data_IF_273135895801
#
_entry.id   IF_273135895801
#
_cell.length_a   1.000
_cell.length_b   1.000
_cell.length_c   1.000
_cell.angle_alpha   90.00
_cell.angle_beta   90.00
_cell.angle_gamma   90.00
#
_symmetry.space_group_name_H-M   'P 1'
#
loop_
_entity.id
_entity.type
_entity.pdbx_description
1 polymer ?
#
# COMPACT_ATOMS: atom_id res chain seq x y z
N UNK A 1 7.91 -5.67 -33.93
CA UNK A 1 8.43 -4.70 -32.46
C UNK A 1 7.29 -4.30 -31.88
N UNK A 2 7.35 -3.79 -30.63
CA UNK A 2 6.08 -2.81 -30.18
C UNK A 2 6.56 -1.22 -30.53
N UNK A 3 5.64 -0.40 -30.76
CA UNK A 3 5.48 0.49 -31.18
C UNK A 3 6.28 1.15 -29.75
N UNK A 4 7.04 2.53 -30.24
CA UNK A 4 8.11 3.06 -29.26
C UNK A 4 7.30 4.92 -28.97
N UNK A 5 7.31 5.73 -28.36
CA UNK A 5 7.39 6.85 -28.27
C UNK A 5 7.91 7.88 -29.52
N UNK A 6 9.10 7.17 -30.09
CA UNK A 6 9.74 7.51 -30.84
C UNK A 6 8.67 7.73 -32.38
N UNK A 7 8.12 6.67 -32.17
CA UNK A 7 7.57 5.94 -33.18
C UNK A 7 6.23 7.33 -33.37
N UNK A 8 5.52 7.11 -32.78
CA UNK A 8 4.39 7.97 -31.75
C UNK A 8 4.59 9.46 -32.96
N UNK A 9 5.60 9.87 -32.36
CA UNK A 9 6.67 11.13 -32.72
C UNK A 9 6.78 11.53 -33.82
N UNK A 10 7.29 10.49 -35.11
CA UNK A 10 7.18 10.08 -36.40
C UNK A 10 6.18 10.30 -37.30
N UNK A 11 5.11 9.73 -36.77
CA UNK A 11 3.73 9.48 -37.40
C UNK A 11 2.75 10.42 -37.40
N UNK A 12 3.16 11.69 -35.39
CA UNK A 12 2.56 12.48 -35.81
C UNK A 12 3.44 13.93 -36.01
N UNK A 13 4.01 13.85 -36.41
CA UNK A 13 5.40 15.05 -36.81
C UNK A 13 5.84 15.91 -35.68
N UNK A 14 5.52 15.14 -34.50
CA UNK A 14 5.43 15.74 -32.96
C UNK A 14 6.60 15.58 -32.41
N UNK A 15 7.62 17.20 -31.80
CA UNK A 15 8.24 16.56 -31.02
C UNK A 15 8.26 15.48 -29.98
N UNK A 16 9.40 14.65 -29.52
CA UNK A 16 9.27 13.71 -28.29
C UNK A 16 8.80 14.35 -26.92
N UNK A 17 9.52 15.91 -26.87
CA UNK A 17 8.88 16.56 -25.62
C UNK A 17 7.81 16.39 -25.64
N UNK A 18 6.81 17.05 -26.50
CA UNK A 18 5.14 17.03 -26.93
C UNK A 18 4.70 15.83 -26.34
N UNK A 19 5.38 14.73 -27.17
CA UNK A 19 4.40 13.36 -26.64
C UNK A 19 4.89 13.08 -25.20
N UNK A 20 5.52 12.92 -24.75
CA UNK A 20 6.55 12.67 -23.19
C UNK A 20 5.29 13.55 -22.58
N UNK A 21 4.98 14.84 -23.02
CA UNK A 21 4.57 16.16 -22.04
C UNK A 21 2.73 15.36 -21.80
N UNK A 22 2.52 14.61 -23.36
CA UNK A 22 0.89 13.91 -23.14
C UNK A 22 0.99 12.84 -21.97
N UNK A 23 2.04 12.11 -22.12
CA UNK A 23 1.99 10.71 -21.38
C UNK A 23 1.75 10.97 -19.73
N UNK A 24 2.83 12.48 -19.06
CA UNK A 24 3.26 12.48 -17.85
C UNK A 24 2.26 13.20 -17.38
N UNK A 25 0.73 14.11 -18.09
CA UNK A 25 -0.01 14.56 -17.69
C UNK A 25 0.33 15.98 -17.80
N UNK A 26 0.79 16.52 -18.40
CA UNK A 26 1.27 17.70 -18.96
C UNK A 26 0.35 18.16 -19.74
N UNK A 27 0.30 19.83 -20.24
CA UNK A 27 -0.50 20.29 -20.80
C UNK A 27 0.22 20.32 -22.67
N UNK A 28 -0.77 19.67 -23.45
CA UNK A 28 -0.80 19.83 -24.72
C UNK A 28 -2.00 19.98 -25.07
N UNK A 29 -1.72 21.29 -26.34
CA UNK A 29 -2.74 21.83 -27.24
C UNK A 29 -3.84 20.76 -27.75
N UNK A 30 -5.08 20.73 -27.78
CA UNK A 30 -5.83 19.76 -28.02
C UNK A 30 -5.56 19.21 -29.54
N UNK A 31 -5.47 20.50 -30.42
CA UNK A 31 -5.18 19.60 -31.59
C UNK A 31 -3.94 18.70 -31.38
N UNK A 32 -2.71 18.71 -30.67
CA UNK A 32 -1.31 18.02 -30.78
C UNK A 32 -2.24 16.44 -29.77
N UNK A 33 -3.13 16.87 -29.27
CA UNK A 33 -3.82 15.77 -28.54
C UNK A 33 -4.35 15.11 -28.94
N UNK A 34 -5.64 15.41 -30.14
CA UNK A 34 -6.61 14.04 -30.85
C UNK A 34 -5.05 13.57 -31.70
N UNK A 35 -3.99 14.23 -32.73
CA UNK A 35 -3.29 13.56 -33.50
C UNK A 35 -2.30 12.74 -32.69
N UNK A 36 -2.11 12.39 -31.45
CA UNK A 36 -1.43 11.73 -30.13
C UNK A 36 -2.20 10.27 -30.05
N UNK A 37 -3.45 10.73 -29.94
CA UNK A 37 -4.34 10.00 -29.52
C UNK A 37 -4.66 8.84 -30.93
N UNK A 38 -5.22 9.23 -31.82
CA UNK A 38 -5.19 8.25 -33.07
C UNK A 38 -3.93 7.76 -33.40
N UNK A 39 -2.49 8.32 -33.61
CA UNK A 39 -1.27 7.69 -33.58
C UNK A 39 -1.30 6.13 -32.56
N UNK A 40 -1.71 7.02 -31.08
CA UNK A 40 -1.84 5.25 -30.14
C UNK A 40 -2.71 4.50 -31.12
N UNK A 41 -4.08 4.73 -31.41
CA UNK A 41 -4.61 3.91 -31.65
C UNK A 41 -4.09 2.81 -33.08
N UNK A 42 -3.33 3.66 -33.50
CA UNK A 42 -3.38 3.09 -35.00
C UNK A 42 -1.79 2.11 -34.86
N UNK A 43 -1.08 2.65 -33.91
CA UNK A 43 0.64 1.70 -33.38
C UNK A 43 0.00 0.57 -32.32
N UNK A 44 -0.56 0.84 -32.26
CA UNK A 44 -1.16 -0.38 -31.05
C UNK A 44 -0.42 -0.19 -29.69
N UNK A 45 -0.14 1.52 -29.28
CA UNK A 45 0.89 1.58 -28.66
C UNK A 45 0.52 1.54 -27.11
N UNK A 46 1.48 0.96 -25.95
CA UNK A 46 1.36 0.57 -24.67
C UNK A 46 2.34 1.82 -24.18
N UNK A 47 1.96 2.21 -23.28
CA UNK A 47 2.90 3.10 -21.94
C UNK A 47 3.79 1.64 -21.72
N UNK A 48 5.28 1.62 -21.72
CA UNK A 48 6.31 0.85 -21.58
C UNK A 48 6.23 1.49 -19.51
N UNK A 49 5.83 0.87 -18.48
CA UNK A 49 5.80 1.26 -17.23
C UNK A 49 6.99 1.37 -16.64
N UNK A 50 8.04 0.03 -17.53
CA UNK A 50 9.21 -0.41 -16.90
C UNK A 50 10.24 0.76 -17.31
N UNK A 51 9.84 1.37 -18.37
CA UNK A 51 10.67 1.93 -19.12
C UNK A 51 10.52 3.69 -18.85
N UNK A 52 9.22 3.91 -18.06
CA UNK A 52 8.97 5.17 -17.69
C UNK A 52 8.98 5.01 -16.43
N UNK A 53 9.56 3.90 -15.74
CA UNK A 53 10.00 3.43 -14.33
C UNK A 53 11.24 3.48 -13.84
N UNK A 54 12.14 3.35 -15.16
CA UNK A 54 13.96 3.71 -15.25
C UNK A 54 14.08 5.62 -14.96
N UNK A 55 12.72 5.95 -15.57
CA UNK A 55 13.52 7.62 -16.20
C UNK A 55 12.60 8.22 -14.67
N UNK A 56 11.98 7.84 -14.10
CA UNK A 56 10.93 8.65 -13.22
C UNK A 56 11.61 8.18 -11.99
N UNK A 57 12.33 7.30 -11.31
CA UNK A 57 12.91 6.57 -10.62
C UNK A 57 11.19 5.99 -9.67
N UNK A 58 10.70 5.63 -10.12
CA UNK A 58 8.96 5.68 -9.39
C UNK A 58 8.84 4.28 -10.58
N UNK A 59 8.19 3.39 -9.63
CA UNK A 59 7.12 2.20 -10.21
C UNK A 59 6.33 1.59 -10.02
N UNK A 60 5.69 3.24 -9.38
CA UNK A 60 3.93 3.06 -9.53
C UNK A 60 3.84 1.44 -8.40
N UNK A 61 4.07 0.78 -7.71
CA UNK A 61 4.69 -0.40 -7.20
C UNK A 61 4.63 -0.13 -5.51
N UNK A 62 3.75 -0.90 -4.75
CA UNK A 62 4.48 -1.04 -3.41
C UNK A 62 4.18 -2.64 -3.47
N UNK A 63 5.03 -2.77 -2.73
CA UNK A 63 5.62 -4.08 -2.14
C UNK A 63 4.41 -4.58 -0.42
N UNK A 64 4.07 -5.76 -0.39
CA UNK A 64 3.30 -5.78 0.97
C UNK A 64 3.79 -6.79 1.31
N UNK A 65 4.36 -7.18 2.40
CA UNK A 65 4.86 -8.55 3.01
C UNK A 65 4.09 -8.91 4.33
N UNK A 66 3.67 -10.05 4.33
CA UNK A 66 2.45 -10.77 5.18
C UNK A 66 2.40 -11.89 5.85
N UNK A 67 2.42 -11.99 7.28
CA UNK A 67 2.97 -13.69 7.58
C UNK A 67 1.78 -14.79 7.40
N UNK A 68 0.78 -14.54 6.67
CA UNK A 68 -0.29 -15.49 5.71
C UNK A 68 -1.28 -15.05 5.30
N UNK A 69 -1.61 -15.74 3.54
CA UNK A 69 -2.58 -14.82 2.98
C UNK A 69 -3.53 -15.63 3.51
N UNK A 70 -3.86 -17.03 3.74
CA UNK A 70 -5.11 -17.25 4.46
C UNK A 70 -6.13 -16.78 5.63
N UNK A 71 -5.08 -15.63 6.36
CA UNK A 71 -5.54 -15.26 7.37
C UNK A 71 -6.77 -14.40 7.31
N UNK A 72 -7.35 -14.30 7.70
CA UNK A 72 -8.36 -13.22 7.62
C UNK A 72 -8.47 -11.80 8.06
N UNK A 73 -7.76 -11.63 8.90
CA UNK A 73 -7.40 -10.18 9.09
C UNK A 73 -6.08 -9.92 8.28
N UNK A 74 -5.37 -10.57 7.94
CA UNK A 74 -4.67 -10.34 6.83
C UNK A 74 -4.59 -9.76 5.54
N UNK A 75 -6.12 -10.82 5.02
CA UNK A 75 -7.09 -10.84 3.74
C UNK A 75 -7.55 -9.29 3.66
N UNK A 76 -8.41 -8.97 5.21
CA UNK A 76 -9.50 -7.50 4.87
C UNK A 76 -8.26 -6.42 4.56
N UNK A 77 -7.16 -6.51 5.78
CA UNK A 77 -6.11 -5.10 5.69
C UNK A 77 -5.48 -5.45 4.09
N UNK A 78 -5.46 -6.11 3.54
CA UNK A 78 -4.71 -5.55 2.14
C UNK A 78 -5.74 -5.26 1.24
N UNK A 79 -7.15 -5.76 1.55
CA UNK A 79 -8.16 -5.23 0.47
C UNK A 79 -8.36 -3.73 0.77
N UNK A 80 -8.55 -3.37 1.68
CA UNK A 80 -8.46 -2.03 1.86
C UNK A 80 -7.46 -1.14 1.81
N UNK A 81 -6.28 -1.63 1.80
CA UNK A 81 -4.60 -1.36 1.61
C UNK A 81 -4.93 -0.81 -0.01
N UNK A 82 -5.18 -2.02 -0.95
CA UNK A 82 -5.01 -2.08 -2.50
C UNK A 82 -6.35 -1.53 -3.08
N UNK A 83 -7.23 -1.07 -2.10
CA UNK A 83 -8.49 0.05 -2.59
C UNK A 83 -7.70 1.48 -2.65
N UNK A 84 -6.65 1.81 -1.48
CA UNK A 84 -6.31 3.16 -1.42
C UNK A 84 -5.29 3.25 -2.37
N UNK A 85 -4.38 2.14 -2.89
CA UNK A 85 -3.06 1.95 -3.44
C UNK A 85 -3.78 2.19 -5.08
N UNK A 86 -4.57 1.78 -5.19
CA UNK A 86 -5.25 1.56 -6.99
C UNK A 86 -5.59 3.25 -7.00
N UNK A 87 -6.65 3.38 -6.60
CA UNK A 87 -6.74 4.88 -6.44
C UNK A 87 -5.81 5.94 -6.51
N UNK A 88 -4.87 5.60 -5.94
CA UNK A 88 -3.57 6.50 -6.07
C UNK A 88 -3.14 6.03 -7.38
N UNK A 89 -3.38 5.19 -8.14
CA UNK A 89 -2.61 5.01 -9.38
C UNK A 89 -1.38 3.69 -9.11
N UNK A 90 -0.93 3.04 -7.66
CA UNK A 90 -0.33 1.88 -7.46
C UNK A 90 -0.89 0.74 -7.85
N UNK A 91 0.11 -0.28 -8.20
CA UNK A 91 -0.39 -1.64 -8.02
C UNK A 91 0.42 -2.25 -6.96
N UNK A 92 -0.02 -3.11 -6.64
CA UNK A 92 0.55 -4.46 -5.35
C UNK A 92 1.06 -5.40 -5.43
N UNK A 93 2.57 -5.63 -4.86
CA UNK A 93 2.79 -7.22 -4.86
C UNK A 93 2.82 -7.41 -3.67
N UNK A 94 1.99 -8.46 -3.38
CA UNK A 94 1.80 -9.49 -1.97
C UNK A 94 2.84 -10.71 -1.75
N UNK A 95 3.49 -10.79 -0.60
CA UNK A 95 4.21 -11.87 -0.75
C UNK A 95 3.95 -11.82 0.63
N UNK A 96 3.61 -13.37 0.57
CA UNK A 96 3.14 -14.38 2.20
C UNK A 96 4.50 -14.94 2.11
N UNK A 97 5.00 -14.47 3.74
CA UNK A 97 6.03 -15.33 4.16
C UNK A 97 5.64 -16.50 5.39
N UNK A 98 4.17 -16.69 5.37
CA UNK A 98 4.20 -18.39 5.82
C UNK A 98 4.50 -17.78 7.46
N UNK A 99 4.52 -16.96 8.02
CA UNK A 99 5.19 -16.86 9.51
C UNK A 99 6.61 -17.33 9.71
N UNK A 100 7.53 -17.53 8.66
CA UNK A 100 8.48 -17.61 8.35
C UNK A 100 9.97 -16.60 8.21
N UNK A 101 10.59 -16.41 9.22
CA UNK A 101 11.46 -15.40 9.45
C UNK A 101 12.30 -15.18 7.79
N UNK A 102 12.65 -16.35 7.37
CA UNK A 102 13.39 -16.73 6.13
C UNK A 102 12.76 -15.98 4.99
N UNK A 103 11.87 -16.62 4.88
CA UNK A 103 10.48 -16.09 3.82
C UNK A 103 9.76 -14.84 3.88
N UNK A 104 10.39 -14.08 5.03
CA UNK A 104 10.07 -12.37 5.16
C UNK A 104 11.28 -12.05 4.69
N UNK A 105 12.49 -12.20 4.97
CA UNK A 105 13.86 -11.60 4.44
C UNK A 105 14.21 -12.02 2.96
N UNK A 106 14.04 -13.24 2.40
CA UNK A 106 13.67 -13.38 0.86
C UNK A 106 12.74 -12.28 0.25
N UNK A 107 10.99 -12.28 0.63
CA UNK A 107 10.34 -11.25 -0.06
C UNK A 107 11.05 -10.13 0.32
N UNK A 108 11.57 -9.31 1.55
CA UNK A 108 11.96 -7.62 1.50
C UNK A 108 13.16 -7.69 0.36
N UNK A 109 14.02 -8.62 0.05
CA UNK A 109 14.93 -8.77 -1.09
C UNK A 109 15.14 -8.67 -1.99
N UNK A 110 13.65 -9.46 -2.56
CA UNK A 110 12.95 -9.70 -3.97
C UNK A 110 12.20 -8.00 -4.19
N UNK A 111 11.59 -7.96 -3.08
CA UNK A 111 10.81 -6.49 -3.63
C UNK A 111 11.55 -5.17 -3.79
N UNK A 112 13.06 -5.81 -2.90
CA UNK A 112 14.10 -4.02 -2.79
C UNK A 112 14.49 -4.74 -4.31
N UNK A 113 14.91 -5.79 -5.18
CA UNK A 113 15.38 -5.86 -6.52
C UNK A 113 14.20 -5.98 -7.40
N UNK A 114 12.59 -5.85 -7.68
CA UNK A 114 12.06 -5.46 -8.12
C UNK A 114 12.09 -3.77 -7.84
N UNK A 115 12.46 -2.95 -7.22
CA UNK A 115 12.45 -1.77 -6.84
C UNK A 115 11.17 -0.80 -6.68
N UNK A 116 10.33 -1.42 -5.98
CA UNK A 116 9.28 -1.18 -5.48
C UNK A 116 9.04 0.14 -4.83
N UNK A 117 8.20 1.01 -4.84
CA UNK A 117 8.17 2.24 -4.45
C UNK A 117 8.32 2.70 -2.38
N UNK A 118 7.76 1.45 -2.27
CA UNK A 118 7.72 1.33 -0.77
C UNK A 118 7.05 0.07 0.08
N UNK A 119 7.50 -0.18 1.28
CA UNK A 119 7.51 -1.65 1.46
C UNK A 119 6.20 -1.34 2.49
N UNK A 120 4.86 -2.38 2.70
CA UNK A 120 4.10 -2.19 3.81
C UNK A 120 4.34 -3.64 4.87
N UNK A 121 4.72 -3.83 6.25
CA UNK A 121 5.35 -5.10 6.38
C UNK A 121 4.51 -5.41 7.90
N UNK A 122 3.69 -6.34 8.08
CA UNK A 122 3.28 -7.14 8.82
C UNK A 122 4.35 -8.11 9.69
N UNK A 123 5.53 -7.74 10.35
CA UNK A 123 7.17 -8.42 10.80
C UNK A 123 6.54 -9.57 11.27
N UNK A 124 7.06 -10.38 11.48
CA UNK A 124 7.18 -12.12 11.94
C UNK A 124 8.65 -11.73 12.90
N UNK A 125 9.42 -11.17 11.70
CA UNK A 125 11.11 -11.13 12.70
C UNK A 125 11.21 -9.98 12.94
N UNK A 126 11.18 -9.67 14.23
CA UNK A 126 11.34 -8.65 15.52
C UNK A 126 12.90 -7.96 15.71
N UNK A 127 13.55 -8.45 14.94
CA UNK A 127 15.33 -8.06 14.70
C UNK A 127 15.14 -6.72 13.41
N UNK A 128 14.22 -6.58 12.34
CA UNK A 128 14.25 -5.98 11.46
C UNK A 128 15.47 -5.64 10.78
N UNK A 129 16.89 -6.83 10.51
CA UNK A 129 18.05 -6.86 9.57
C UNK A 129 17.53 -6.49 8.25
N UNK A 130 16.90 -7.14 8.16
CA UNK A 130 16.33 -6.68 6.75
C UNK A 130 15.67 -5.48 6.01
N UNK A 131 14.70 -5.24 6.81
CA UNK A 131 13.94 -4.12 6.63
C UNK A 131 15.37 -2.57 6.96
N UNK A 132 15.90 -2.78 7.88
CA UNK A 132 17.69 -1.99 7.51
C UNK A 132 17.94 -1.98 6.54
N UNK A 133 18.25 -2.91 5.58
CA UNK A 133 18.77 -3.02 4.11
C UNK A 133 17.95 -2.01 3.23
N UNK A 134 16.68 -2.70 3.54
CA UNK A 134 15.32 -1.55 2.56
C UNK A 134 15.69 -0.16 2.88
N UNK A 135 15.78 0.48 4.13
CA UNK A 135 15.46 1.58 4.71
C UNK A 135 16.88 2.12 3.53
N UNK A 136 18.20 1.77 3.95
CA UNK A 136 18.72 2.54 2.90
C UNK A 136 18.97 2.86 1.77
N UNK A 137 17.71 2.58 0.69
CA UNK A 137 17.64 2.67 -0.25
C UNK A 137 16.54 4.26 -0.55
N UNK A 138 16.34 4.72 1.07
CA UNK A 138 15.79 5.97 1.40
C UNK A 138 14.00 5.96 0.68
N UNK A 139 13.42 4.53 0.44
CA UNK A 139 12.19 4.18 0.67
C UNK A 139 10.88 4.30 1.84
N UNK A 140 10.13 4.77 1.65
CA UNK A 140 9.56 4.64 2.78
C UNK A 140 9.41 2.76 3.13
N UNK A 141 9.08 2.67 4.47
CA UNK A 141 8.88 1.33 5.06
C UNK A 141 7.70 1.78 6.14
N UNK A 142 6.14 0.99 6.42
CA UNK A 142 5.66 0.79 7.15
C UNK A 142 5.12 -0.48 8.08
N UNK A 143 5.16 -0.51 8.96
CA UNK A 143 4.76 -1.36 9.75
C UNK A 143 3.12 -1.67 10.15
N UNK A 144 2.64 -3.15 10.20
CA UNK A 144 1.54 -3.03 10.35
C UNK A 144 1.34 -4.19 11.69
N UNK A 145 0.70 -3.95 12.99
CA UNK A 145 0.20 -5.21 13.72
C UNK A 145 1.43 -4.65 15.13
N UNK A 146 2.91 -4.87 14.10
CA UNK A 146 3.99 -4.89 15.02
C UNK A 146 5.27 -3.54 15.03
N UNK A 147 5.45 -3.09 16.15
CA UNK A 147 6.67 -2.22 15.74
C UNK A 147 7.79 -2.89 15.94
N UNK A 148 9.16 -2.67 15.31
CA UNK A 148 10.05 -2.46 15.10
C UNK A 148 10.89 -1.83 16.10
N UNK A 149 11.79 -1.68 17.26
CA UNK A 149 12.12 -0.50 17.68
C UNK A 149 13.68 -0.01 17.17
N UNK A 150 14.17 -0.81 16.65
CA UNK A 150 15.47 -0.64 15.65
C UNK A 150 14.83 -0.16 14.55
N UNK A 151 14.32 -0.05 14.14
CA UNK A 151 13.72 0.65 12.50
C UNK A 151 12.88 2.26 12.87
N UNK A 152 13.56 3.44 12.54
CA UNK A 152 12.79 4.29 12.49
C UNK A 152 11.74 4.28 11.35
N UNK A 153 10.24 3.90 11.25
CA UNK A 153 9.32 3.97 10.18
C UNK A 153 8.20 4.32 10.73
N UNK A 154 7.39 4.63 9.78
CA UNK A 154 5.62 4.58 10.33
C UNK A 154 5.12 3.19 10.91
N UNK A 155 4.33 3.59 12.00
CA UNK A 155 3.95 2.12 12.30
C UNK A 155 2.22 2.38 12.26
N UNK A 156 1.13 1.63 12.01
CA UNK A 156 -0.39 1.26 12.32
C UNK A 156 -0.12 -0.03 13.24
N UNK A 157 -0.25 0.42 14.77
CA UNK A 157 -0.64 -0.38 15.50
C UNK A 157 -2.38 -0.70 16.03
N UNK A 158 -2.89 -1.75 16.78
CA UNK A 158 -4.00 -1.67 17.56
C UNK A 158 -3.69 -1.68 19.03
N UNK A 159 -4.10 -1.00 20.30
CA UNK A 159 -4.27 -0.94 21.70
C UNK A 159 -4.23 -2.37 21.99
N UNK A 160 -4.09 -3.41 21.74
CA UNK A 160 -4.27 -4.54 22.38
C UNK A 160 -4.19 -4.65 23.48
N UNK A 161 -3.58 -3.79 24.66
CA UNK A 161 -3.20 -3.68 25.87
C UNK A 161 -4.87 -3.08 26.38
N UNK A 162 -4.90 -2.07 26.12
CA UNK A 162 -6.15 -1.42 26.73
C UNK A 162 -7.74 -2.28 25.98
N UNK A 163 -7.66 -3.10 24.45
CA UNK A 163 -8.55 -3.71 24.44
C UNK A 163 -8.78 -4.93 25.40
N UNK A 164 -7.56 -5.60 25.64
CA UNK A 164 -7.67 -6.85 26.36
C UNK A 164 -8.25 -6.09 28.02
N UNK A 165 -7.80 -5.03 28.68
CA UNK A 165 -8.31 -4.22 29.71
C UNK A 165 -9.47 -4.42 29.69
N UNK A 166 -10.47 -3.78 28.52
CA UNK A 166 -11.39 -3.48 28.48
C UNK A 166 -12.43 -4.26 28.64
N UNK A 167 -12.04 -5.66 27.53
CA UNK A 167 -12.72 -7.45 28.05
C UNK A 167 -13.14 -7.46 28.70
N UNK A 168 -11.54 -7.54 29.61
CA UNK A 168 -11.61 -8.11 31.17
C UNK A 168 -12.52 -7.20 31.80
N UNK A 169 -12.38 -6.30 32.20
CA UNK A 169 -12.92 -5.53 32.82
C UNK A 169 -15.05 -5.97 32.59
N UNK A 170 -15.16 -5.73 31.16
CA UNK A 170 -16.78 -6.06 30.81
C UNK A 170 -16.98 -7.88 31.68
N UNK A 171 -15.90 -8.71 31.45
CA UNK A 171 -16.28 -9.87 31.83
C UNK A 171 -16.67 -9.90 33.54
N UNK A 172 -15.96 -9.41 33.89
CA UNK A 172 -15.67 -9.01 35.32
C UNK A 172 -16.88 -8.45 36.16
N UNK A 173 -16.91 -7.45 35.31
CA UNK A 173 -18.51 -6.44 35.90
C UNK A 173 -19.90 -7.37 35.76
N UNK A 174 -20.04 -8.38 34.40
CA UNK A 174 -21.02 -9.07 34.15
C UNK A 174 -20.96 -10.12 35.21
N UNK A 175 -19.97 -10.93 35.53
CA UNK A 175 -20.00 -11.66 36.49
C UNK A 175 -20.67 -11.21 37.60
N UNK A 176 -20.56 -10.19 37.98
CA UNK A 176 -21.13 -9.78 39.42
C UNK A 176 -22.77 -9.33 39.73
N UNK A 177 -22.90 -8.37 38.32
CA UNK A 177 -24.50 -8.52 37.81
C UNK A 177 -25.22 -10.01 38.00
N UNK A 178 -24.64 -10.44 36.92
CA UNK A 178 -25.84 -12.00 37.28
C UNK A 178 -25.51 -12.69 38.67
N UNK A 179 -24.75 -12.32 39.52
CA UNK A 179 -25.09 -12.68 40.73
C UNK A 179 -26.01 -12.19 41.73
N UNK A 180 -26.16 -10.98 40.95
CA UNK A 180 -27.19 -10.07 41.77
C UNK A 180 -28.65 -9.79 40.90
N UNK A 181 -28.95 -11.00 40.69
CA UNK A 181 -30.29 -11.08 40.01
C UNK A 181 -30.94 -10.19 39.33
N UNK A 182 -30.88 -8.93 39.14
CA UNK A 182 -31.85 -8.03 38.16
C UNK A 182 -31.35 -8.62 36.63
N UNK A 183 -32.65 -8.96 36.20
CA UNK A 183 -33.28 -8.89 34.64
C UNK A 183 -33.07 -7.39 34.03
N UNK A 184 -32.54 -7.21 34.01
CA UNK A 184 -32.54 -6.01 32.70
C UNK A 184 -30.94 -5.83 31.64
N UNK A 185 -31.33 -5.89 30.99
CA UNK A 185 -30.07 -4.92 29.77
C UNK A 185 -29.64 -6.53 28.69
N UNK A 186 -30.23 -6.62 28.40
CA UNK A 186 -29.33 -7.08 26.63
C UNK A 186 -29.15 -5.87 26.01
N UNK A 187 -28.14 -5.27 26.30
CA UNK A 187 -27.27 -4.48 25.19
C UNK A 187 -26.68 -5.21 24.73
N UNK A 188 -27.22 -4.81 23.10
CA UNK A 188 -26.53 -5.40 21.95
C UNK A 188 -25.21 -5.11 21.83
N UNK A 189 -24.17 -5.90 21.39
CA UNK A 189 -23.04 -5.60 21.04
C UNK A 189 -23.43 -4.46 19.28
N UNK A 190 -22.92 -3.09 19.41
CA UNK A 190 -23.43 -2.39 18.16
C UNK A 190 -22.48 -3.59 16.95
N UNK A 191 -22.76 -4.29 16.39
CA UNK A 191 -22.56 -4.99 15.18
C UNK A 191 -21.23 -4.25 14.70
N UNK A 192 -20.53 -4.10 14.24
CA UNK A 192 -18.98 -3.78 13.62
C UNK A 192 -19.73 -2.49 12.16
N UNK A 193 -19.59 -1.50 12.85
CA UNK A 193 -20.02 -0.57 12.06
C UNK A 193 -18.75 0.66 12.80
N UNK A 194 -17.64 0.75 11.92
CA UNK A 194 -17.20 1.92 12.38
C UNK A 194 -15.21 1.94 12.28
N UNK A 195 -15.01 0.54 12.54
CA UNK A 195 -13.13 0.56 12.27
C UNK A 195 -12.90 0.72 11.11
N UNK A 196 -13.56 0.78 9.93
CA UNK A 196 -12.80 1.16 8.53
C UNK A 196 -12.72 2.93 8.02
N UNK A 197 -14.00 3.64 9.12
CA UNK A 197 -13.78 5.42 9.04
C UNK A 197 -12.60 6.12 9.03
N UNK A 198 -12.42 5.31 10.67
CA UNK A 198 -11.14 6.03 11.85
C UNK A 198 -9.94 5.59 10.65
N UNK A 199 -9.86 4.19 10.65
CA UNK A 199 -8.47 3.68 9.76
C UNK A 199 -8.20 4.66 8.72
N UNK A 200 -9.43 4.55 8.41
CA UNK A 200 -9.08 5.22 6.40
C UNK A 200 -8.68 6.74 6.47
N UNK A 201 -9.05 7.41 7.82
CA UNK A 201 -8.74 8.75 7.66
C UNK A 201 -7.65 8.92 8.23
N UNK A 202 -7.04 7.96 9.32
CA UNK A 202 -5.53 7.86 9.97
C UNK A 202 -4.37 7.45 8.61
N UNK A 203 -4.74 6.21 7.88
CA UNK A 203 -4.40 6.27 7.02
C UNK A 203 -3.94 7.52 5.68
N UNK A 204 -5.10 8.01 5.23
CA UNK A 204 -4.87 8.89 4.24
C UNK A 204 -4.53 10.19 4.57
N UNK A 205 -4.34 10.41 6.15
CA UNK A 205 -3.23 11.56 7.00
C UNK A 205 -2.68 11.41 6.96
N UNK A 206 -1.68 10.61 7.17
CA UNK A 206 0.11 10.10 7.06
C UNK A 206 0.94 8.99 5.84
N UNK A 207 0.64 8.59 4.85
CA UNK A 207 0.72 8.22 3.81
C UNK A 207 1.09 9.64 3.32
N UNK A 208 -0.03 10.58 3.14
CA UNK A 208 0.45 11.83 2.08
C UNK A 208 1.25 12.42 2.80
N UNK A 209 1.43 12.70 4.09
CA UNK A 209 2.46 13.69 4.54
C UNK A 209 3.84 13.64 3.89
N UNK A 210 4.45 13.07 3.26
CA UNK A 210 5.30 13.19 2.87
C UNK A 210 5.42 13.53 1.37
N UNK A 211 4.76 14.10 0.93
CA UNK A 211 4.67 15.37 -0.38
C UNK A 211 4.95 16.57 -0.25
N UNK A 212 5.40 17.13 0.79
CA UNK A 212 6.54 18.49 0.26
C UNK A 212 8.07 18.94 1.17
N UNK A 213 8.46 19.19 0.58
CA UNK A 213 9.91 19.61 0.98
C UNK A 213 9.28 20.74 1.86
#
# INVERSE_FOLDING_TARGET
>A
MAATMKDIARRTGLGLATISSYFNGGNVREKNRVKIEEAIEELHYEVNEVARGLKTNATKTIGVVIPELNNTFCAEIITEMEDVLRSHGYATIVCDCRTDKKLERDAVEFLSRKRVDGIINMPVDTEGNHLKKFQKTGKPIVLIDRKIQEISCDSVLVDNEKAAEDAMRDFFFRQDTAKSGSSAVRRRYPQRRNVSRDTEAHMKKRIFRYRNP
#
